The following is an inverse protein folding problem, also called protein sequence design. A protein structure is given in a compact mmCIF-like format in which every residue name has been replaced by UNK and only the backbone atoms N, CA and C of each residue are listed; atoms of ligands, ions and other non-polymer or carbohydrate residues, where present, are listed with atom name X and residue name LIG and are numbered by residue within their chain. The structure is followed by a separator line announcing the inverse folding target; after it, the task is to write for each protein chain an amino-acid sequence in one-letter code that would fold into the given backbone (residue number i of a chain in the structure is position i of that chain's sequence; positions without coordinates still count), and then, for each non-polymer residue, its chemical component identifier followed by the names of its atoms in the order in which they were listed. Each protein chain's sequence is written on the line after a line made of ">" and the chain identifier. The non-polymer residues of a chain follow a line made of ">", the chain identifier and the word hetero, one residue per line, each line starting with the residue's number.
data_IF_852408207510
#
_entry.id   IF_852408207510
#
_cell.length_a   1.000
_cell.length_b   1.000
_cell.length_c   1.000
_cell.angle_alpha   90.00
_cell.angle_beta   90.00
_cell.angle_gamma   90.00
#
_symmetry.space_group_name_H-M   'P 1'
#
loop_
_entity.id
_entity.type
_entity.pdbx_description
1 polymer ?
#
# COMPACT_ATOMS: atom_id res chain seq x y z
N UNK A 1 6.16 -7.62 -1.15
CA UNK A 1 5.57 -6.51 -1.30
C UNK A 1 4.94 -6.67 -2.84
N UNK A 2 3.57 -6.54 -2.87
CA UNK A 2 2.64 -6.60 -4.77
C UNK A 2 2.59 -5.08 -4.63
N UNK A 3 3.63 -5.32 -6.07
CA UNK A 3 4.02 -3.67 -6.82
C UNK A 3 3.00 -4.16 -8.23
N UNK A 4 2.80 -3.26 -8.94
CA UNK A 4 1.82 -3.59 -10.27
C UNK A 4 2.71 -1.93 -10.85
N UNK A 5 2.53 -1.99 -12.41
CA UNK A 5 2.53 -0.88 -13.28
C UNK A 5 1.48 -0.44 -14.38
N UNK A 6 0.95 0.59 -14.46
CA UNK A 6 -0.12 1.22 -15.65
C UNK A 6 0.91 2.07 -16.14
N UNK A 7 0.11 2.15 -17.94
CA UNK A 7 0.07 3.27 -18.20
C UNK A 7 -0.67 4.64 -18.12
N UNK A 8 -1.12 4.86 -17.39
CA UNK A 8 -2.22 5.73 -16.70
C UNK A 8 -2.08 5.58 -15.26
N UNK A 9 -2.55 6.75 -15.15
CA UNK A 9 -2.65 6.92 -13.27
C UNK A 9 -3.33 6.12 -12.37
N UNK A 10 -2.73 5.04 -11.45
CA UNK A 10 -4.12 4.02 -10.60
C UNK A 10 -4.92 4.56 -10.12
N UNK A 11 -6.37 3.93 -10.50
CA UNK A 11 -7.25 4.19 -9.78
C UNK A 11 -6.99 3.19 -8.13
N UNK A 12 -7.84 4.13 -7.16
CA UNK A 12 -7.48 3.65 -6.08
C UNK A 12 -8.16 2.48 -5.30
N UNK A 13 -9.28 2.12 -6.54
CA UNK A 13 -10.47 1.03 -6.51
C UNK A 13 -10.47 0.29 -7.26
N UNK A 14 -10.37 -0.99 -7.08
CA UNK A 14 -10.43 -1.75 -8.71
C UNK A 14 -11.46 -2.86 -7.88
N UNK A 15 -12.39 -3.35 -8.77
CA UNK A 15 -12.58 -4.55 -8.74
C UNK A 15 -12.31 -5.81 -9.62
N UNK A 16 -12.14 -6.75 -9.17
CA UNK A 16 -11.14 -7.73 -10.38
C UNK A 16 -11.77 -9.43 -9.22
N UNK A 17 -12.62 -10.01 -10.29
CA UNK A 17 -12.86 -11.52 -9.93
C UNK A 17 -13.48 -11.85 -8.14
N UNK A 18 -14.05 -10.34 -8.17
CA UNK A 18 -15.05 -10.43 -6.70
C UNK A 18 -14.37 -10.29 -5.77
N UNK A 19 -12.73 -9.66 -5.96
CA UNK A 19 -11.90 -9.24 -4.79
C UNK A 19 -11.85 -7.28 -5.12
N UNK A 20 -11.60 -6.79 -4.62
CA UNK A 20 -11.26 -5.67 -3.82
C UNK A 20 -9.72 -5.35 -4.25
N UNK A 21 -9.56 -4.95 -5.42
CA UNK A 21 -8.05 -4.31 -5.32
C UNK A 21 -7.43 -2.55 -4.91
N UNK A 22 -6.78 -2.55 -4.12
CA UNK A 22 -6.48 -1.14 -3.48
C UNK A 22 -4.93 -0.51 -4.33
N UNK A 23 -5.06 0.23 -5.54
CA UNK A 23 -3.99 0.86 -5.96
C UNK A 23 -3.54 2.11 -5.37
N UNK A 24 -2.54 2.06 -4.39
CA UNK A 24 -1.97 3.35 -3.95
C UNK A 24 -0.62 3.69 -4.14
N UNK A 25 0.43 4.48 -3.84
CA UNK A 25 1.69 5.30 -3.57
C UNK A 25 2.23 5.43 -5.10
N UNK A 26 1.24 5.92 -6.00
CA UNK A 26 1.80 5.58 -7.30
C UNK A 26 2.99 6.65 -7.50
N UNK A 27 4.21 6.18 -8.09
CA UNK A 27 5.28 6.58 -8.71
C UNK A 27 5.17 6.93 -10.15
N UNK A 28 5.49 7.93 -11.06
CA UNK A 28 5.98 8.25 -11.79
C UNK A 28 7.26 7.85 -12.61
N UNK A 29 7.30 7.15 -13.68
CA UNK A 29 8.34 6.88 -14.28
C UNK A 29 8.64 6.89 -15.37
N UNK A 30 9.39 7.41 -16.02
CA UNK A 30 9.61 8.05 -17.90
C UNK A 30 10.77 7.25 -18.04
N UNK A 31 10.26 6.35 -19.20
CA UNK A 31 11.55 5.79 -19.83
C UNK A 31 11.38 6.10 -20.85
N UNK A 32 12.74 6.16 -21.75
CA UNK A 32 13.07 6.34 -23.24
C UNK A 32 12.94 4.50 -24.16
N UNK A 33 12.00 5.25 -25.58
CA UNK A 33 12.00 4.16 -26.33
C UNK A 33 13.37 3.97 -27.36
N UNK A 34 13.37 2.88 -27.56
CA UNK A 34 14.87 3.30 -28.68
C UNK A 34 14.47 4.44 -29.96
N UNK A 35 13.68 4.80 -30.25
CA UNK A 35 13.28 5.62 -31.19
C UNK A 35 13.18 6.98 -30.94
N UNK A 36 13.72 7.07 -29.47
CA UNK A 36 13.93 8.85 -28.66
C UNK A 36 13.26 9.37 -28.06
N UNK A 37 11.62 8.40 -28.30
CA UNK A 37 10.32 8.64 -27.60
C UNK A 37 10.16 8.73 -25.81
N UNK A 38 9.29 9.31 -25.23
CA UNK A 38 9.43 9.23 -23.51
C UNK A 38 8.43 8.58 -23.40
N UNK A 39 8.01 7.48 -22.94
CA UNK A 39 6.90 7.13 -22.33
C UNK A 39 6.79 7.13 -20.61
N UNK A 40 5.26 7.78 -20.37
CA UNK A 40 5.47 7.73 -19.05
C UNK A 40 4.41 6.49 -18.41
N UNK A 41 5.04 6.21 -17.41
CA UNK A 41 3.76 4.95 -17.01
C UNK A 41 3.82 5.35 -15.49
N UNK A 42 3.30 4.39 -14.50
CA UNK A 42 3.12 4.69 -13.07
C UNK A 42 3.30 3.59 -12.06
N UNK A 43 4.41 3.40 -11.61
CA UNK A 43 4.25 1.86 -10.56
C UNK A 43 3.51 2.41 -9.44
N UNK A 44 3.11 1.38 -9.07
CA UNK A 44 2.05 1.00 -7.73
C UNK A 44 2.31 0.03 -6.82
N UNK A 45 1.86 0.46 -5.65
CA UNK A 45 1.66 -0.63 -4.82
C UNK A 45 0.25 -0.87 -4.55
N UNK A 46 -0.24 -2.11 -4.31
CA UNK A 46 -1.31 -2.80 -4.25
C UNK A 46 -1.88 -3.90 -3.21
N UNK A 47 -2.66 -4.05 -2.85
CA UNK A 47 -3.61 -5.09 -1.41
C UNK A 47 -4.69 -5.62 -2.42
N UNK A 48 -5.12 -6.65 -1.88
CA UNK A 48 -6.27 -7.12 -1.97
C UNK A 48 -6.85 -8.00 -1.04
N UNK A 49 -8.51 -7.21 -1.28
CA UNK A 49 -9.34 -7.64 -0.08
C UNK A 49 -10.45 -8.59 -0.52
N UNK A 50 -10.56 -9.72 0.29
CA UNK A 50 -11.84 -10.50 0.01
C UNK A 50 -12.79 -10.14 1.21
N UNK A 51 -14.31 -10.16 0.97
CA UNK A 51 -14.90 -9.90 1.86
C UNK A 51 -15.56 -8.53 1.64
N UNK A 52 -15.94 -8.19 2.91
CA UNK A 52 -16.24 -6.55 3.12
C UNK A 52 -14.94 -5.47 3.67
N UNK A 53 -14.86 -4.75 3.33
CA UNK A 53 -13.83 -3.57 3.25
C UNK A 53 -14.02 -3.01 4.67
N UNK A 54 -13.43 -3.63 5.87
CA UNK A 54 -13.83 -2.94 6.73
C UNK A 54 -12.17 -2.03 7.02
N UNK A 55 -12.46 -1.22 8.30
CA UNK A 55 -11.24 -0.29 8.16
C UNK A 55 -10.43 -1.21 8.92
N UNK A 56 -10.35 -2.17 9.61
CA UNK A 56 -9.16 -2.30 10.32
C UNK A 56 -8.80 -3.81 9.42
N UNK A 57 -9.58 -4.18 8.46
CA UNK A 57 -8.92 -5.20 7.27
C UNK A 57 -8.20 -4.16 6.35
N UNK A 58 -8.69 -3.16 6.13
CA UNK A 58 -7.57 -2.17 5.07
C UNK A 58 -6.20 -1.91 6.28
N UNK A 59 -6.58 -1.40 7.10
CA UNK A 59 -5.38 -1.39 7.70
C UNK A 59 -4.41 -2.26 8.10
N UNK A 60 -4.95 -3.53 8.27
CA UNK A 60 -3.73 -4.83 8.33
C UNK A 60 -3.22 -5.26 7.25
N UNK A 61 -3.77 -5.32 5.74
CA UNK A 61 -3.86 -5.66 4.34
C UNK A 61 -2.61 -4.56 4.14
N UNK A 62 -2.81 -3.65 4.47
CA UNK A 62 -1.71 -2.32 4.46
C UNK A 62 -0.14 -2.58 4.75
N UNK A 63 -0.38 -2.81 5.87
CA UNK A 63 0.87 -3.21 6.94
C UNK A 63 1.55 -4.55 6.42
N UNK A 64 0.78 -5.33 6.13
CA UNK A 64 0.77 -6.59 6.05
C UNK A 64 1.62 -6.98 4.59
N UNK A 65 1.61 -5.81 3.46
CA UNK A 65 2.30 -5.44 2.00
C UNK A 65 3.54 -5.62 2.94
N UNK A 66 4.20 -5.10 3.82
CA UNK A 66 5.87 -4.69 4.01
C UNK A 66 5.84 -5.22 5.08
N UNK A 67 4.93 -5.88 6.38
CA UNK A 67 5.72 -6.30 7.44
C UNK A 67 4.58 -7.91 7.52
N UNK A 68 5.72 -8.70 7.31
CA UNK A 68 5.23 -10.29 8.30
C UNK A 68 4.51 -10.06 9.79
N UNK A 69 3.53 -10.77 10.26
CA UNK A 69 3.40 -11.05 11.41
C UNK A 69 4.41 -11.16 12.04
N UNK A 70 5.50 -12.17 12.04
CA UNK A 70 6.47 -12.17 12.43
C UNK A 70 7.44 -10.83 12.93
N UNK A 71 7.67 -10.00 11.53
CA UNK A 71 8.48 -9.36 11.22
C UNK A 71 7.83 -7.80 12.51
N UNK A 72 6.69 -7.70 12.56
CA UNK A 72 5.68 -6.90 13.46
C UNK A 72 6.34 -7.18 14.74
N UNK A 73 6.13 -8.33 15.37
CA UNK A 73 6.52 -8.46 16.36
C UNK A 73 8.29 -8.78 16.80
N UNK A 74 8.64 -9.05 16.11
CA UNK A 74 10.17 -9.01 16.30
C UNK A 74 10.50 -7.09 16.30
N UNK A 75 9.90 -6.10 15.66
CA UNK A 75 9.99 -4.67 16.07
C UNK A 75 9.43 -4.21 17.41
N UNK A 76 8.46 -4.81 17.81
CA UNK A 76 7.63 -4.35 19.15
C UNK A 76 8.75 -4.84 20.06
N UNK A 77 9.27 -6.68 19.70
CA UNK A 77 10.51 -6.56 20.99
C UNK A 77 11.21 -5.78 21.13
N UNK A 78 12.17 -5.52 19.81
CA UNK A 78 13.28 -4.96 20.16
C UNK A 78 13.03 -3.33 20.33
N UNK A 79 11.26 -2.61 20.42
CA UNK A 79 11.44 -1.51 20.78
C UNK A 79 11.25 -1.05 22.72
N UNK A 80 10.74 -2.51 23.11
CA UNK A 80 10.53 -2.87 24.29
C UNK A 80 11.99 -2.97 24.81
N UNK A 81 13.04 -3.49 24.51
CA UNK A 81 14.44 -3.80 24.92
C UNK A 81 15.01 -2.05 24.62
N UNK A 82 14.45 -1.23 24.19
CA UNK A 82 15.35 -0.14 23.36
C UNK A 82 16.43 0.21 22.03
N UNK A 83 15.86 -1.18 21.45
CA UNK A 83 16.69 -1.77 20.23
C UNK A 83 16.65 -1.42 19.19
N UNK A 84 17.26 -0.68 18.38
CA UNK A 84 17.01 0.35 16.96
C UNK A 84 15.93 0.79 16.91
N UNK A 85 15.74 2.02 17.20
CA UNK A 85 14.52 3.15 17.56
C UNK A 85 14.13 3.37 16.46
N UNK A 86 14.76 3.70 15.37
CA UNK A 86 14.55 4.06 14.07
C UNK A 86 13.64 3.29 13.43
N UNK A 87 14.17 1.93 13.54
CA UNK A 87 13.26 0.82 12.96
C UNK A 87 12.19 1.03 12.92
N UNK A 88 11.86 1.39 14.42
CA UNK A 88 10.28 1.35 14.60
C UNK A 88 9.46 2.67 14.31
N UNK A 89 10.52 3.95 14.36
CA UNK A 89 9.91 5.06 14.21
C UNK A 89 9.06 4.77 12.68
N UNK A 90 10.02 4.22 11.88
CA UNK A 90 9.50 3.59 10.38
C UNK A 90 8.29 2.83 10.55
N UNK A 91 8.30 2.14 11.05
CA UNK A 91 7.05 1.54 11.40
C UNK A 91 5.49 1.99 12.04
N UNK A 92 6.22 2.79 13.35
CA UNK A 92 4.92 3.79 13.02
C UNK A 92 4.77 4.49 12.01
N UNK A 93 5.26 5.03 11.08
CA UNK A 93 5.04 5.98 9.91
C UNK A 93 4.22 5.13 9.29
N UNK A 94 4.77 4.25 9.12
CA UNK A 94 3.71 3.21 8.16
C UNK A 94 2.23 3.09 8.56
N UNK A 95 2.34 2.37 10.53
CA UNK A 95 0.77 2.67 10.50
C UNK A 95 -0.14 3.76 10.36
N UNK A 96 0.56 4.83 10.44
CA UNK A 96 0.02 6.20 10.28
C UNK A 96 -0.81 6.51 8.84
N UNK A 97 0.15 5.68 8.17
CA UNK A 97 -0.03 6.01 6.48
C UNK A 97 -1.18 5.33 6.40
N UNK A 98 -0.90 3.87 6.50
CA UNK A 98 -2.50 3.05 6.42
C UNK A 98 -3.69 2.62 7.46
N UNK A 99 -3.68 3.71 7.95
CA UNK A 99 -5.09 4.30 8.80
C UNK A 99 -5.19 5.21 7.79
N UNK A 100 -4.50 6.49 6.94
CA UNK A 100 -5.03 7.57 6.37
C UNK A 100 -5.42 6.95 5.06
N UNK A 101 -4.73 5.94 4.18
CA UNK A 101 -5.35 5.28 3.52
C UNK A 101 -6.50 4.46 3.17
N UNK A 102 -6.74 3.44 4.63
CA UNK A 102 -7.59 2.90 4.91
C UNK A 102 -8.82 4.12 4.85
N UNK A 103 -9.16 5.00 5.64
CA UNK A 103 -9.73 6.41 5.19
C UNK A 103 -10.37 6.71 3.78
N UNK A 104 -9.16 6.90 3.38
CA UNK A 104 -9.76 7.46 2.19
C UNK A 104 -10.17 6.43 1.10
N UNK A 105 -10.06 4.97 1.47
CA UNK A 105 -10.41 4.17 0.86
C UNK A 105 -11.94 4.36 0.62
N UNK A 106 -12.35 3.83 2.47
CA UNK A 106 -13.62 4.14 3.08
C UNK A 106 -14.92 5.21 2.48
N UNK A 107 -13.85 6.48 1.93
CA UNK A 107 -14.55 7.61 1.70
C UNK A 107 -14.81 7.19 -0.11
N UNK A 108 -14.04 6.59 -0.82
CA UNK A 108 -14.30 6.70 -1.69
C UNK A 108 -15.20 5.34 -2.17
N UNK A 109 -15.39 4.50 -1.29
CA UNK A 109 -16.27 3.44 -1.28
C UNK A 109 -17.77 3.67 -1.23
N UNK A 110 -17.83 4.77 -0.20
CA UNK A 110 -18.86 5.22 -0.07
C UNK A 110 -19.72 6.72 -1.36
N UNK A 111 -18.62 6.86 -1.55
CA UNK A 111 -19.11 7.89 -3.62
C UNK A 111 -19.53 6.93 -4.46
N UNK A 112 -19.63 5.73 -3.94
CA UNK A 112 -20.12 4.54 -5.18
C UNK A 112 -21.64 4.40 -5.53
#
# INVERSE_FOLDING_TARGET
>A
MKTGSSDSYPNLINYSDGKLQIQYDAVEINREDLDGSVRTSWDYKYVEIEGEPTRDALIDAFISNIYTKDAELALINNKLIDHNPAEYEDYTNLRIHAKELADEVLEALNRL
#
